data_IF_815213755749
#
_entry.id   IF_815213755749
#
_cell.length_a   1.000
_cell.length_b   1.000
_cell.length_c   1.000
_cell.angle_alpha   90.00
_cell.angle_beta   90.00
_cell.angle_gamma   90.00
#
_symmetry.space_group_name_H-M   'P 1'
#
loop_
_entity.id
_entity.type
_entity.pdbx_description
1 polymer ?
#
# COMPACT_ATOMS: atom_id res chain seq x y z
N UNK A 1 -18.47 -9.80 35.29
CA UNK A 1 -18.08 -10.05 34.39
C UNK A 1 -18.03 -9.60 33.54
N UNK A 2 -17.38 -8.74 32.55
CA UNK A 2 -17.58 -7.94 31.67
C UNK A 2 -17.99 -9.56 30.02
N UNK A 3 -18.76 -9.28 29.26
CA UNK A 3 -19.55 -10.40 28.65
C UNK A 3 -18.78 -9.71 27.12
N UNK A 4 -17.73 -10.64 26.60
CA UNK A 4 -17.63 -10.04 25.37
C UNK A 4 -18.56 -11.26 24.11
N UNK A 5 -18.85 -10.32 22.86
CA UNK A 5 -20.09 -11.10 22.47
C UNK A 5 -19.05 -11.65 20.89
N UNK A 6 -17.63 -11.32 21.23
CA UNK A 6 -16.89 -11.81 19.47
C UNK A 6 -15.35 -11.33 20.10
N UNK A 7 -14.35 -11.99 19.91
CA UNK A 7 -12.96 -11.87 19.69
C UNK A 7 -12.86 -11.65 17.36
N UNK A 8 -12.42 -10.06 17.72
CA UNK A 8 -11.77 -9.68 16.68
C UNK A 8 -10.97 -9.49 15.52
N UNK A 9 -9.99 -9.51 16.68
CA UNK A 9 -8.34 -9.02 15.56
C UNK A 9 -7.29 -8.96 16.68
N UNK A 10 -6.29 -9.58 16.36
CA UNK A 10 -4.94 -10.02 16.57
C UNK A 10 -3.87 -9.18 16.40
N UNK A 11 -3.16 -7.75 17.21
CA UNK A 11 -2.08 -6.84 16.50
C UNK A 11 -1.28 -7.24 16.94
N UNK A 12 0.34 -6.59 16.86
CA UNK A 12 1.20 -6.88 16.26
C UNK A 12 1.70 -6.59 18.28
N UNK A 13 2.85 -7.02 19.27
CA UNK A 13 3.07 -6.40 20.45
C UNK A 13 1.89 -6.99 21.19
N UNK A 14 1.01 -8.37 20.92
CA UNK A 14 0.17 -9.17 21.92
C UNK A 14 -0.67 -7.92 22.18
N UNK A 15 -1.74 -7.12 21.33
CA UNK A 15 -2.53 -6.64 21.25
C UNK A 15 -3.76 -7.20 21.05
N UNK A 16 -5.19 -7.10 21.20
CA UNK A 16 -5.82 -8.20 20.56
C UNK A 16 -7.36 -6.90 20.85
N UNK A 17 -8.31 -6.78 19.62
CA UNK A 17 -9.79 -6.01 20.39
C UNK A 17 -10.20 -7.19 20.18
N UNK A 18 -11.87 -6.81 21.09
CA UNK A 18 -13.07 -7.40 21.27
C UNK A 18 -14.36 -6.76 21.15
N UNK A 19 -14.99 -7.21 20.62
CA UNK A 19 -16.66 -6.72 20.47
C UNK A 19 -17.47 -7.42 22.14
N UNK A 20 -18.30 -5.60 22.68
CA UNK A 20 -18.64 -5.93 24.13
C UNK A 20 -19.98 -5.95 23.90
N UNK A 21 -20.84 -6.49 24.80
CA UNK A 21 -21.94 -7.08 24.80
C UNK A 21 -22.83 -5.36 24.75
N UNK A 22 -22.13 -4.33 24.88
CA UNK A 22 -23.29 -3.19 25.04
C UNK A 22 -22.58 -2.68 23.81
N UNK A 23 -22.33 -3.62 22.09
CA UNK A 23 -22.42 -2.92 20.98
C UNK A 23 -20.66 -2.14 21.14
N UNK A 24 -20.22 -1.57 21.78
CA UNK A 24 -18.74 -1.48 21.61
C UNK A 24 -17.92 -2.03 21.62
N UNK A 25 -16.16 -1.87 21.38
CA UNK A 25 -15.29 -2.63 20.98
C UNK A 25 -14.20 -2.02 22.24
N UNK A 26 -13.32 -2.47 22.79
CA UNK A 26 -12.25 -2.63 23.72
C UNK A 26 -11.05 -3.56 22.79
N UNK A 27 -10.18 -2.23 23.30
CA UNK A 27 -8.64 -3.04 22.49
C UNK A 27 -7.75 -3.02 24.04
N UNK A 28 -7.35 -4.40 23.86
CA UNK A 28 -6.63 -5.09 25.61
C UNK A 28 -5.29 -5.24 25.06
N UNK A 29 -4.29 -5.44 26.24
CA UNK A 29 -3.14 -5.74 25.98
C UNK A 29 -3.23 -7.29 26.57
N UNK A 30 -2.92 -7.95 25.73
CA UNK A 30 -2.89 -9.51 25.79
C UNK A 30 -1.99 -10.33 26.79
N UNK A 31 -0.69 -9.22 26.61
CA UNK A 31 0.54 -9.83 27.82
C UNK A 31 0.57 -9.44 28.89
N UNK A 32 -0.58 -9.20 29.43
CA UNK A 32 -0.27 -8.34 31.03
C UNK A 32 -1.86 -9.65 31.38
N UNK A 33 -1.31 -10.31 32.99
CA UNK A 33 -2.07 -11.35 33.56
C UNK A 33 -3.76 -10.51 33.92
N UNK A 34 -3.72 -9.46 34.00
CA UNK A 34 -5.18 -8.72 34.31
C UNK A 34 -5.33 -8.17 32.83
N UNK A 35 -5.13 -8.73 31.48
CA UNK A 35 -5.75 -8.51 30.37
C UNK A 35 -6.08 -6.81 30.35
N UNK A 36 -4.96 -6.11 30.27
CA UNK A 36 -5.09 -4.87 30.81
C UNK A 36 -6.14 -4.25 29.68
N UNK A 37 -6.94 -2.97 29.84
CA UNK A 37 -7.90 -2.01 28.84
C UNK A 37 -6.90 -0.84 28.41
N UNK A 38 -6.73 -0.59 27.13
CA UNK A 38 -6.05 0.37 26.95
C UNK A 38 -7.33 1.58 26.37
N UNK A 39 -8.25 1.22 25.68
CA UNK A 39 -8.92 1.61 25.11
C UNK A 39 -10.66 1.05 24.61
N UNK A 40 -11.55 1.95 24.62
CA UNK A 40 -12.77 1.59 24.12
C UNK A 40 -13.10 2.40 22.85
N UNK A 41 -13.59 1.31 22.67
CA UNK A 41 -14.50 2.53 20.92
C UNK A 41 -15.74 1.97 21.17
N UNK A 42 -16.09 3.11 19.95
CA UNK A 42 -17.66 2.99 19.39
C UNK A 42 -17.88 2.44 18.32
N UNK A 43 -16.63 2.33 17.49
CA UNK A 43 -16.74 1.90 15.91
C UNK A 43 -15.39 0.60 16.56
N UNK A 44 -15.73 0.15 15.21
CA UNK A 44 -14.32 -1.39 15.25
C UNK A 44 -13.55 -0.88 14.07
N UNK A 45 -12.41 -1.37 15.50
CA UNK A 45 -10.74 -1.19 15.36
C UNK A 45 -10.53 -2.00 13.99
N UNK A 46 -10.41 -1.72 12.70
CA UNK A 46 -9.49 -2.20 11.68
C UNK A 46 -7.85 -1.77 11.53
N UNK A 47 -7.11 -0.95 11.88
CA UNK A 47 -5.76 -1.16 11.76
C UNK A 47 -5.44 -0.65 13.43
N UNK A 48 -4.35 -0.83 13.93
CA UNK A 48 -3.33 -0.77 15.51
C UNK A 48 -2.04 -0.15 15.07
N UNK A 49 -1.58 0.58 15.48
CA UNK A 49 0.19 0.96 15.16
C UNK A 49 0.56 1.68 16.85
N UNK A 50 1.58 1.50 17.52
CA UNK A 50 1.45 2.22 18.37
C UNK A 50 1.44 3.71 18.52
N UNK A 51 0.56 4.12 20.03
CA UNK A 51 0.07 5.47 19.94
C UNK A 51 -1.18 5.66 19.14
N UNK A 52 -1.74 4.69 18.32
CA UNK A 52 -3.06 5.00 17.43
C UNK A 52 -3.77 3.68 17.00
N UNK A 53 -4.94 3.98 16.80
CA UNK A 53 -5.89 3.27 16.23
C UNK A 53 -6.52 3.83 15.11
N UNK A 54 -6.53 3.38 14.08
CA UNK A 54 -7.74 3.75 12.45
C UNK A 54 -8.95 2.71 13.26
N UNK A 55 -9.89 3.26 13.56
CA UNK A 55 -11.40 2.88 13.01
C UNK A 55 -12.32 3.09 12.10
N UNK A 56 -13.52 1.62 11.98
CA UNK A 56 -14.18 1.84 10.76
C UNK A 56 -15.46 2.48 11.20
N UNK A 57 -16.46 3.56 10.51
CA UNK A 57 -17.25 3.63 10.84
C UNK A 57 -18.54 3.14 9.80
N UNK A 58 -19.71 2.86 10.01
CA UNK A 58 -20.71 2.35 9.72
C UNK A 58 -21.45 3.06 9.46
N UNK A 59 -21.89 3.73 10.08
CA UNK A 59 -22.87 4.55 9.51
C UNK A 59 -23.24 5.79 8.22
N UNK A 60 -24.27 6.73 8.56
CA UNK A 60 -23.99 8.21 7.51
C UNK A 60 -22.94 8.36 6.92
N UNK A 61 -22.16 9.14 5.86
CA UNK A 61 -20.54 9.15 6.27
C UNK A 61 -19.54 8.09 6.28
N UNK A 62 -19.94 7.07 5.48
CA UNK A 62 -18.85 5.76 5.88
C UNK A 62 -17.48 6.39 5.59
N UNK A 63 -16.53 6.24 6.54
CA UNK A 63 -15.80 6.42 6.48
C UNK A 63 -14.42 5.65 7.81
N UNK A 64 -13.12 6.33 7.58
CA UNK A 64 -12.26 6.11 8.75
C UNK A 64 -11.69 7.25 10.05
N UNK A 65 -11.72 7.27 10.82
CA UNK A 65 -11.14 7.64 11.93
C UNK A 65 -9.94 7.51 12.31
N UNK A 66 -8.65 8.54 12.31
CA UNK A 66 -7.88 7.56 13.38
C UNK A 66 -7.63 8.49 14.53
N UNK A 67 -7.54 7.98 15.64
CA UNK A 67 -7.86 7.94 16.84
C UNK A 67 -6.28 8.08 17.84
N UNK A 68 -5.94 9.27 18.27
CA UNK A 68 -4.64 8.87 19.35
C UNK A 68 -4.85 8.86 20.46
N UNK A 69 -4.51 7.49 21.06
CA UNK A 69 -4.50 7.03 22.25
C UNK A 69 -3.92 7.49 23.52
N UNK A 70 -3.31 8.33 23.05
CA UNK A 70 -2.25 9.83 24.42
C UNK A 70 -3.40 10.86 24.70
N UNK A 71 -3.82 11.11 23.49
CA UNK A 71 -4.65 12.82 23.43
C UNK A 71 -6.21 12.33 24.10
N UNK A 72 -6.59 11.15 23.07
CA UNK A 72 -8.02 10.92 22.80
C UNK A 72 -8.80 11.55 21.59
N UNK A 73 -7.70 12.42 20.47
CA UNK A 73 -8.02 12.90 19.38
C UNK A 73 -8.86 12.04 18.62
N UNK A 74 -9.72 13.13 18.05
CA UNK A 74 -10.04 11.97 16.29
C UNK A 74 -10.02 12.49 15.16
N UNK A 75 -9.33 12.30 14.16
CA UNK A 75 -9.08 12.78 13.01
C UNK A 75 -9.72 11.97 11.86
N UNK A 76 -10.74 12.40 11.31
CA UNK A 76 -11.36 11.67 10.25
C UNK A 76 -10.53 11.73 8.98
N UNK A 77 -11.02 10.67 8.19
CA UNK A 77 -10.21 10.42 7.21
C UNK A 77 -10.76 9.65 5.79
N UNK A 78 -10.31 10.47 4.82
CA UNK A 78 -10.85 9.74 3.21
C UNK A 78 -10.63 8.46 2.98
N UNK A 79 -9.32 8.16 3.41
CA UNK A 79 -8.66 6.64 2.97
C UNK A 79 -7.60 6.46 4.11
N UNK A 80 -7.35 5.20 4.28
CA UNK A 80 -5.99 4.65 4.87
C UNK A 80 -5.85 3.20 3.91
N UNK A 81 -4.43 3.02 3.54
CA UNK A 81 -3.84 2.11 3.52
C UNK A 81 -2.35 1.74 4.08
N UNK A 82 -2.48 0.60 4.81
CA UNK A 82 -1.00 -0.48 5.00
C UNK A 82 -0.31 -1.46 4.24
N UNK A 83 0.79 -1.13 4.59
CA UNK A 83 1.87 -2.42 4.33
C UNK A 83 2.06 -2.79 5.17
N UNK A 84 2.85 -4.06 5.32
CA UNK A 84 3.61 -4.96 6.70
C UNK A 84 4.08 -4.08 7.58
N UNK A 85 4.96 -2.66 6.87
CA UNK A 85 5.73 -2.08 7.57
C UNK A 85 5.41 -0.55 8.40
N UNK A 86 4.29 0.26 7.49
CA UNK A 86 3.73 1.82 7.75
C UNK A 86 2.42 1.48 7.41
N UNK A 87 1.38 2.54 7.92
CA UNK A 87 0.24 2.91 7.92
C UNK A 87 0.26 3.93 7.17
N UNK A 88 -0.05 4.31 6.13
CA UNK A 88 -0.53 5.73 5.57
C UNK A 88 -2.32 6.28 5.53
N UNK A 89 -2.66 7.77 6.50
CA UNK A 89 -3.81 7.99 6.56
C UNK A 89 -3.86 9.33 5.65
N UNK A 90 -4.67 9.59 4.46
CA UNK A 90 -5.27 10.71 4.59
C UNK A 90 -6.49 11.00 5.11
N UNK A 91 -6.54 12.59 5.92
CA UNK A 91 -7.34 12.80 6.48
C UNK A 91 -7.97 14.14 5.83
N UNK A 92 -9.65 14.17 6.07
CA UNK A 92 -10.42 15.29 5.62
C UNK A 92 -10.13 16.53 5.43
N UNK A 93 -9.24 17.08 6.51
CA UNK A 93 -8.50 18.60 6.33
C UNK A 93 -7.17 18.41 5.53
N UNK A 94 -7.11 17.37 4.41
CA UNK A 94 -6.09 17.61 3.04
C UNK A 94 -4.73 16.85 4.06
N UNK A 95 -4.71 16.50 5.35
CA UNK A 95 -3.24 16.33 5.98
C UNK A 95 -3.20 14.79 5.41
N UNK A 96 -2.27 14.37 4.75
CA UNK A 96 -1.62 12.98 4.80
C UNK A 96 -0.39 12.90 5.49
N UNK A 97 -0.28 11.64 6.15
CA UNK A 97 0.64 10.99 7.20
C UNK A 97 0.78 9.85 6.78
N UNK A 98 2.58 9.19 7.11
CA UNK A 98 3.01 7.89 6.77
C UNK A 98 3.41 7.69 8.21
N UNK A 99 2.90 6.32 9.17
CA UNK A 99 3.67 6.20 10.13
C UNK A 99 4.41 4.77 10.03
N UNK A 100 5.07 4.39 10.91
CA UNK A 100 5.91 3.43 10.86
C UNK A 100 5.38 2.36 11.97
N UNK A 101 4.72 1.22 11.52
CA UNK A 101 3.95 0.20 11.91
C UNK A 101 5.04 -0.29 13.29
N UNK A 102 6.24 -0.10 13.55
CA UNK A 102 6.87 -0.63 14.57
C UNK A 102 6.84 -0.51 15.66
N UNK A 103 7.18 1.39 15.64
CA UNK A 103 7.05 2.25 16.80
C UNK A 103 6.16 3.57 16.45
N UNK A 104 4.89 3.44 15.88
CA UNK A 104 4.45 5.14 15.64
C UNK A 104 5.00 5.56 15.10
N UNK A 105 6.14 6.26 14.70
CA UNK A 105 7.10 6.94 14.20
C UNK A 105 6.06 7.79 12.84
N UNK A 106 6.05 9.00 13.03
CA UNK A 106 5.62 10.31 12.17
C UNK A 106 6.69 9.71 10.94
N UNK A 107 6.86 9.12 10.00
CA UNK A 107 7.54 9.26 8.51
C UNK A 107 7.20 10.29 7.84
N UNK A 108 6.01 10.58 7.30
CA UNK A 108 5.33 11.67 6.13
C UNK A 108 4.23 12.49 6.57
N UNK A 109 4.51 13.92 7.03
CA UNK A 109 3.57 14.58 7.88
C UNK A 109 3.55 16.04 6.44
N UNK A 110 2.20 16.17 5.40
CA UNK A 110 2.48 17.01 4.35
C UNK A 110 0.48 17.10 4.30
N UNK A 111 0.66 18.16 3.88
CA UNK A 111 -0.60 18.95 3.27
C UNK A 111 -0.65 18.79 1.75
N UNK A 112 -2.02 17.69 1.23
CA UNK A 112 -2.10 17.67 -0.23
C UNK A 112 -3.53 19.07 -0.94
N UNK A 113 -3.01 19.25 -1.85
CA UNK A 113 -3.43 19.85 -2.57
C UNK A 113 -4.75 19.99 -3.28
N UNK A 114 -6.19 20.19 -2.68
CA UNK A 114 -7.39 19.30 -3.17
C UNK A 114 -7.18 20.10 -4.70
N UNK A 115 -7.59 18.76 -5.01
CA UNK A 115 -8.24 19.24 -6.57
C UNK A 115 -10.15 19.63 -6.50
N UNK A 116 -9.80 20.55 -7.56
CA UNK A 116 -11.33 21.05 -8.00
C UNK A 116 -12.48 19.68 -7.89
N UNK A 117 -13.82 19.73 -7.20
CA UNK A 117 -14.58 19.09 -7.57
C UNK A 117 -14.08 17.37 -6.74
N UNK A 118 -13.15 17.22 -6.02
CA UNK A 118 -12.58 16.17 -5.47
C UNK A 118 -13.32 15.51 -4.55
N UNK A 119 -14.03 14.38 -4.63
CA UNK A 119 -14.55 13.83 -4.00
C UNK A 119 -14.42 11.88 -3.49
N UNK A 120 -12.94 11.60 -4.04
CA UNK A 120 -12.55 10.35 -3.95
C UNK A 120 -11.37 10.23 -4.18
N UNK A 121 -10.74 9.58 -2.70
CA UNK A 121 -9.18 9.46 -3.52
C UNK A 121 -8.94 7.88 -3.45
N UNK A 122 -8.11 7.15 -4.11
CA UNK A 122 -7.17 5.80 -4.34
C UNK A 122 -5.97 6.27 -3.77
N UNK A 123 -5.52 5.72 -2.98
CA UNK A 123 -4.14 5.82 -1.62
C UNK A 123 -3.41 4.47 -1.98
N UNK A 124 -2.39 4.46 -2.36
CA UNK A 124 -1.41 3.24 -2.42
C UNK A 124 -0.52 3.60 -1.45
N UNK A 125 -0.24 2.75 -0.43
CA UNK A 125 1.20 3.00 0.35
C UNK A 125 2.66 2.24 -0.08
N UNK A 126 3.34 3.01 -0.36
CA UNK A 126 4.56 2.30 -0.95
C UNK A 126 5.52 1.47 -0.07
N UNK A 127 5.25 1.88 1.40
CA UNK A 127 6.12 1.17 2.02
C UNK A 127 7.25 1.74 3.01
N UNK A 128 7.89 2.67 2.42
CA UNK A 128 9.10 3.47 3.07
C UNK A 128 8.58 4.78 3.36
N UNK A 129 7.68 5.45 3.77
CA UNK A 129 7.14 6.85 3.56
C UNK A 129 6.81 7.42 2.38
N UNK A 130 6.32 6.98 1.29
CA UNK A 130 5.78 7.56 -0.05
C UNK A 130 4.86 6.89 0.30
N UNK A 131 3.92 7.83 -0.81
CA UNK A 131 2.11 7.74 -1.03
C UNK A 131 2.02 7.93 -2.48
N UNK A 132 1.84 6.98 -3.26
CA UNK A 132 0.68 7.47 -4.58
C UNK A 132 -0.54 7.77 -4.24
N UNK A 133 -0.90 8.98 -4.64
CA UNK A 133 -2.60 9.41 -4.83
C UNK A 133 -3.23 9.76 -5.92
N UNK A 134 -4.10 9.15 -6.14
CA UNK A 134 -5.43 9.15 -7.40
C UNK A 134 -6.34 9.82 -6.68
N UNK A 135 -6.14 11.20 -7.16
CA UNK A 135 -7.80 12.17 -6.86
C UNK A 135 -8.51 12.03 -7.88
N UNK A 136 -9.90 11.81 -8.07
CA UNK A 136 -10.89 11.48 -8.60
C UNK A 136 -12.27 11.90 -8.42
N UNK A 137 -13.00 12.81 -9.85
CA UNK A 137 -14.16 13.21 -9.86
C UNK A 137 -14.82 12.21 -9.66
N UNK A 138 -16.11 12.34 -8.63
CA UNK A 138 -16.81 11.36 -7.97
C UNK A 138 -18.19 11.59 -9.60
N UNK A 139 -17.99 12.51 -10.30
CA UNK A 139 -19.55 12.70 -11.03
C UNK A 139 -18.93 11.76 -12.45
N UNK A 140 -17.92 11.74 -12.40
CA UNK A 140 -17.08 10.98 -13.62
C UNK A 140 -16.58 10.26 -13.74
N UNK A 141 -16.16 9.37 -12.63
CA UNK A 141 -14.95 8.30 -11.94
C UNK A 141 -13.95 7.92 -12.77
N UNK A 142 -13.81 9.82 -13.21
CA UNK A 142 -11.77 10.06 -13.59
C UNK A 142 -10.93 10.24 -12.76
N UNK A 143 -10.12 9.93 -13.12
CA UNK A 143 -8.70 10.12 -12.01
C UNK A 143 -8.54 11.70 -12.76
N UNK A 144 -8.76 12.94 -12.01
CA UNK A 144 -8.24 13.81 -12.43
C UNK A 144 -6.80 14.42 -12.06
N UNK A 145 -6.24 13.48 -10.84
CA UNK A 145 -4.38 13.69 -10.76
C UNK A 145 -4.04 12.85 -9.93
N UNK A 146 -3.06 12.35 -10.76
CA UNK A 146 -1.87 11.21 -9.72
C UNK A 146 -0.52 11.99 -9.53
N UNK A 147 -0.90 11.69 -7.95
CA UNK A 147 0.69 12.80 -7.31
C UNK A 147 0.75 11.17 -6.36
N UNK A 148 2.36 11.52 -6.51
CA UNK A 148 3.35 10.78 -5.80
C UNK A 148 3.73 11.90 -4.47
N UNK A 149 3.57 11.48 -2.90
CA UNK A 149 3.80 12.47 -1.71
C UNK A 149 5.33 11.58 -1.17
N UNK A 150 6.27 12.21 -0.73
CA UNK A 150 7.19 11.58 0.12
C UNK A 150 7.63 11.92 1.94
N UNK A 151 8.63 11.63 2.61
CA UNK A 151 9.02 12.76 3.52
C UNK A 151 9.33 13.81 3.87
N UNK A 152 9.21 14.62 2.09
CA UNK A 152 9.56 16.09 1.97
C UNK A 152 8.27 16.80 1.49
N UNK A 153 7.44 16.17 1.15
CA UNK A 153 6.12 16.56 0.26
C UNK A 153 5.90 16.09 -0.77
N UNK A 154 5.05 16.87 -1.24
CA UNK A 154 5.10 16.40 -2.76
C UNK A 154 6.41 16.29 -3.75
N UNK A 155 6.40 14.99 -4.12
CA UNK A 155 8.02 14.40 -4.69
C UNK A 155 7.49 14.76 -6.37
N UNK A 156 6.46 14.08 -6.88
CA UNK A 156 5.94 13.99 -8.46
C UNK A 156 4.58 14.25 -8.58
N UNK A 157 4.48 15.39 -9.58
CA UNK A 157 3.18 14.78 -10.33
C UNK A 157 3.27 14.39 -11.49
N UNK A 158 2.53 13.01 -11.34
CA UNK A 158 2.29 11.84 -12.11
C UNK A 158 1.06 11.64 -13.48
N UNK A 159 0.23 12.76 -13.44
CA UNK A 159 -1.00 12.98 -14.06
C UNK A 159 -0.83 12.37 -15.58
N UNK A 160 0.66 13.17 -16.10
CA UNK A 160 0.83 12.77 -17.26
C UNK A 160 0.84 10.96 -17.75
N UNK A 161 1.35 10.34 -16.70
CA UNK A 161 1.07 8.66 -17.14
C UNK A 161 -0.48 8.37 -17.37
N UNK A 162 -1.35 9.19 -16.91
CA UNK A 162 -2.61 8.49 -17.09
C UNK A 162 -3.11 8.67 -18.55
N UNK A 163 -3.66 7.14 -19.45
CA UNK A 163 -3.83 7.46 -20.74
C UNK A 163 -2.59 6.77 -21.41
N UNK A 164 -1.27 6.97 -20.91
CA UNK A 164 -0.06 6.36 -21.10
C UNK A 164 0.05 4.69 -20.86
N UNK A 165 -0.82 4.59 -19.67
CA UNK A 165 -0.81 3.32 -19.31
C UNK A 165 -2.31 2.63 -18.76
N UNK A 166 -2.48 1.32 -18.61
CA UNK A 166 -3.69 0.93 -18.55
C UNK A 166 -3.71 0.99 -17.26
N UNK A 167 -3.07 1.10 -16.38
CA UNK A 167 -2.82 0.83 -14.70
C UNK A 167 -1.21 0.54 -14.68
N UNK A 168 -0.55 1.78 -13.29
CA UNK A 168 0.40 1.67 -12.93
C UNK A 168 0.69 1.35 -11.38
N UNK A 169 1.51 0.35 -11.14
CA UNK A 169 1.60 -0.36 -9.60
C UNK A 169 2.80 -0.17 -9.22
N UNK A 170 3.15 -0.25 -7.62
CA UNK A 170 4.03 -0.34 -6.92
C UNK A 170 4.92 -1.48 -7.63
N UNK A 171 6.33 -1.55 -7.34
CA UNK A 171 7.36 -2.50 -7.77
C UNK A 171 7.87 -2.78 -6.46
N UNK A 172 9.42 -1.74 -6.32
CA UNK A 172 10.15 -2.06 -4.76
C UNK A 172 10.87 -0.39 -5.20
N UNK A 173 11.87 -0.85 -4.21
CA UNK A 173 12.55 0.27 -4.29
C UNK A 173 13.71 0.39 -5.14
N UNK A 174 13.98 1.90 -5.35
CA UNK A 174 15.78 2.02 -5.69
C UNK A 174 16.46 1.86 -4.53
N UNK A 175 18.24 1.59 -5.05
CA UNK A 175 19.08 2.05 -4.33
C UNK A 175 18.92 3.42 -3.11
N UNK A 176 18.59 4.10 -3.43
CA UNK A 176 18.13 5.16 -2.53
C UNK A 176 16.94 5.37 -1.35
N UNK A 177 16.14 3.68 -1.85
CA UNK A 177 14.80 3.60 -1.31
C UNK A 177 13.81 4.67 -1.51
N UNK A 178 14.04 4.98 -2.53
CA UNK A 178 12.44 5.93 -3.77
C UNK A 178 11.87 5.15 -4.45
N UNK A 179 10.85 4.88 -4.33
CA UNK A 179 9.81 4.02 -4.74
C UNK A 179 10.37 3.94 -6.31
N UNK A 180 9.60 2.48 -6.71
CA UNK A 180 9.88 2.15 -8.36
C UNK A 180 8.34 1.63 -8.57
N UNK A 181 7.87 1.81 -9.93
CA UNK A 181 6.60 1.54 -10.43
C UNK A 181 6.77 1.03 -11.65
N UNK A 182 5.83 -0.08 -11.82
CA UNK A 182 5.73 -0.86 -12.97
C UNK A 182 3.87 -0.10 -13.84
N UNK A 183 4.44 0.54 -15.37
CA UNK A 183 3.00 0.56 -15.79
C UNK A 183 2.54 -0.32 -16.56
N UNK A 184 1.93 -0.74 -17.18
CA UNK A 184 0.82 -1.52 -17.94
C UNK A 184 0.84 -1.09 -19.46
N UNK A 185 1.22 -1.15 -20.48
CA UNK A 185 0.31 -0.94 -21.71
C UNK A 185 0.26 -1.63 -22.96
N UNK A 186 -0.45 -1.58 -24.08
CA UNK A 186 -0.69 -2.06 -25.26
C UNK A 186 0.86 -2.20 -26.05
N UNK A 187 1.06 -3.88 -26.20
CA UNK A 187 1.97 -3.91 -27.13
C UNK A 187 1.97 -3.65 -28.30
N UNK A 188 2.79 -3.08 -29.12
CA UNK A 188 3.18 -2.51 -30.64
C UNK A 188 2.22 -3.47 -31.23
N UNK A 189 1.74 -3.31 -32.19
CA UNK A 189 1.33 -4.53 -33.08
C UNK A 189 0.89 -5.73 -32.56
N UNK A 190 0.40 -5.86 -31.40
CA UNK A 190 -0.53 -6.79 -31.05
C UNK A 190 -1.59 -6.27 -30.53
N UNK A 191 -3.18 -6.75 -30.58
CA UNK A 191 -4.58 -6.63 -30.51
C UNK A 191 -4.55 -7.16 -28.98
N UNK A 192 -3.69 -7.71 -28.40
CA UNK A 192 -4.02 -8.29 -26.58
C UNK A 192 -2.93 -8.51 -26.35
N UNK A 193 -1.75 -8.17 -26.83
CA UNK A 193 -0.64 -8.15 -25.98
C UNK A 193 -0.43 -6.80 -25.23
N UNK A 194 0.42 -6.89 -24.05
CA UNK A 194 0.46 -6.06 -23.07
C UNK A 194 2.22 -5.93 -22.57
N UNK A 195 2.63 -4.86 -22.08
CA UNK A 195 3.62 -4.66 -22.06
C UNK A 195 4.20 -3.95 -21.12
N UNK A 196 5.16 -4.37 -19.71
CA UNK A 196 5.36 -3.44 -18.74
C UNK A 196 6.61 -2.77 -18.93
N UNK A 197 6.60 -1.20 -18.29
CA UNK A 197 7.77 -0.71 -18.65
C UNK A 197 7.76 -0.23 -16.76
N UNK A 198 9.30 -0.21 -16.06
CA UNK A 198 9.77 0.23 -15.31
C UNK A 198 9.68 1.94 -15.21
N UNK A 199 9.42 2.34 -13.87
CA UNK A 199 9.01 3.78 -13.99
C UNK A 199 9.99 4.17 -12.47
N UNK A 200 11.03 5.30 -12.21
CA UNK A 200 10.83 5.72 -11.61
C UNK A 200 10.44 6.69 -10.94
N UNK A 201 10.38 7.03 -9.06
CA UNK A 201 9.55 7.98 -8.57
C UNK A 201 8.94 9.55 -9.27
N UNK A 202 10.23 9.88 -10.52
CA UNK A 202 9.80 10.79 -11.22
C UNK A 202 8.89 10.25 -12.51
N UNK A 203 8.70 9.30 -12.38
CA UNK A 203 7.60 8.89 -13.81
C UNK A 203 8.31 8.57 -14.74
N UNK A 204 9.72 8.94 -14.89
CA UNK A 204 10.65 7.81 -15.97
C UNK A 204 10.66 7.07 -15.89
N UNK A 205 10.75 6.72 -17.07
CA UNK A 205 11.34 4.94 -17.73
C UNK A 205 12.44 4.44 -18.12
N UNK A 206 12.64 4.14 -16.78
CA UNK A 206 14.23 3.42 -16.60
C UNK A 206 14.26 2.17 -17.44
N UNK A 207 13.64 1.08 -17.34
CA UNK A 207 13.48 -0.29 -18.11
C UNK A 207 12.08 -0.61 -19.03
N UNK A 208 12.19 -1.13 -20.08
CA UNK A 208 11.00 -0.53 -21.02
C UNK A 208 10.62 -2.07 -21.48
N UNK A 209 9.51 -2.19 -22.20
CA UNK A 209 9.14 -3.09 -23.09
C UNK A 209 9.46 -4.58 -22.29
N UNK A 210 9.58 -5.10 -20.97
CA UNK A 210 9.06 -6.17 -20.39
C UNK A 210 8.07 -6.95 -20.87
N UNK A 211 8.01 -8.22 -20.86
CA UNK A 211 6.87 -9.19 -21.30
C UNK A 211 6.08 -8.84 -19.93
N UNK A 212 6.36 -8.89 -19.09
CA UNK A 212 5.75 -8.55 -17.31
C UNK A 212 6.87 -8.75 -16.59
N UNK A 213 6.12 -7.82 -15.43
CA UNK A 213 7.32 -7.89 -14.29
C UNK A 213 6.14 -7.56 -12.90
N UNK A 214 6.52 -8.03 -11.86
CA UNK A 214 6.12 -7.76 -10.93
C UNK A 214 6.64 -7.79 -9.45
N UNK A 215 6.27 -7.03 -8.57
CA UNK A 215 6.78 -6.78 -6.93
C UNK A 215 6.29 -7.57 -5.82
N UNK A 216 7.16 -7.25 -4.88
CA UNK A 216 6.08 -7.55 -3.73
C UNK A 216 4.47 -7.52 -3.23
N UNK A 217 4.28 -9.18 -3.38
CA UNK A 217 2.42 -9.10 -2.60
C UNK A 217 3.13 -9.23 -1.03
N UNK A 218 2.66 -8.27 -0.55
CA UNK A 218 2.28 -8.29 1.06
C UNK A 218 1.94 -9.56 1.48
N UNK A 219 1.64 -10.65 0.84
CA UNK A 219 1.05 -11.91 1.81
C UNK A 219 2.13 -12.86 1.12
N UNK A 220 2.99 -13.18 0.39
CA UNK A 220 3.80 -14.45 0.12
C UNK A 220 4.85 -14.35 0.87
N UNK A 221 5.03 -15.47 1.92
CA UNK A 221 6.33 -15.90 2.21
C UNK A 221 7.47 -15.84 1.60
N UNK A 222 7.55 -15.49 0.19
CA UNK A 222 8.69 -15.24 -0.44
C UNK A 222 8.92 -14.09 -1.00
N UNK A 223 9.01 -12.65 -0.19
CA UNK A 223 9.25 -11.48 0.01
C UNK A 223 10.63 -11.67 -1.49
N UNK A 224 10.92 -10.76 -2.32
CA UNK A 224 11.62 -10.63 -3.28
C UNK A 224 12.55 -9.34 -2.08
N UNK A 225 14.16 -9.35 -1.88
CA UNK A 225 14.89 -8.01 -1.33
C UNK A 225 14.21 -7.14 -2.11
N UNK A 226 14.41 -6.02 -1.41
CA UNK A 226 14.56 -4.35 -1.67
C UNK A 226 15.51 -4.44 -3.09
N UNK A 227 14.96 -3.71 -3.97
CA UNK A 227 15.72 -2.88 -5.21
C UNK A 227 15.69 -4.42 -6.32
N UNK A 228 14.69 -5.51 -5.73
CA UNK A 228 14.25 -6.65 -6.90
C UNK A 228 13.44 -6.74 -7.05
N UNK A 229 12.84 -7.53 -8.18
CA UNK A 229 11.78 -8.25 -8.85
C UNK A 229 11.45 -9.20 -9.95
N UNK A 230 10.45 -9.32 -9.82
CA UNK A 230 10.78 -10.80 -10.89
C UNK A 230 10.08 -10.05 -11.71
N UNK A 231 10.64 -10.91 -13.47
CA UNK A 231 10.47 -9.66 -14.20
C UNK A 231 10.62 -11.43 -15.21
N UNK A 232 10.40 -10.96 -16.88
CA UNK A 232 10.01 -11.69 -18.04
C UNK A 232 10.34 -10.42 -18.84
N UNK A 233 11.29 -11.34 -19.85
CA UNK A 233 11.72 -10.52 -21.43
C UNK A 233 11.98 -11.80 -22.26
N UNK A 234 10.86 -11.35 -23.42
CA UNK A 234 11.72 -12.47 -24.19
C UNK A 234 10.74 -13.78 -23.63
N UNK A 235 11.80 -14.70 -23.57
CA UNK A 235 12.12 -16.06 -23.31
C UNK A 235 12.83 -16.16 -22.40
N UNK A 236 12.92 -15.17 -21.45
CA UNK A 236 14.03 -15.22 -20.17
C UNK A 236 12.81 -14.18 -19.08
N UNK A 237 12.67 -15.48 -17.96
CA UNK A 237 12.23 -14.92 -16.43
C UNK A 237 12.53 -15.27 -15.59
N UNK A 238 12.83 -14.62 -14.19
CA UNK A 238 13.94 -14.36 -13.27
C UNK A 238 13.52 -13.21 -12.41
N UNK A 239 14.54 -13.16 -11.71
CA UNK A 239 14.93 -11.82 -10.76
C UNK A 239 15.78 -11.23 -11.61
N UNK A 240 14.98 -10.10 -11.27
CA UNK A 240 16.20 -8.40 -11.96
C UNK A 240 16.37 -7.16 -11.22
N UNK A 241 17.16 -6.52 -10.78
CA UNK A 241 17.75 -5.54 -10.57
C UNK A 241 17.03 -4.55 -10.83
N UNK A 242 17.22 -3.50 -10.07
CA UNK A 242 16.10 -2.40 -10.74
C UNK A 242 17.49 -1.22 -12.04
N UNK A 243 17.98 -1.93 -11.85
CA UNK A 243 19.40 -1.45 -13.03
C UNK A 243 18.93 -2.46 -14.44
N UNK A 244 18.56 -3.29 -14.46
CA UNK A 244 17.93 -4.38 -15.02
C UNK A 244 18.87 -5.59 -16.06
N UNK A 245 19.79 -5.36 -14.68
CA UNK A 245 20.45 -6.88 -14.86
C UNK A 245 20.05 -7.94 -14.40
N UNK A 246 19.80 -9.01 -14.91
CA UNK A 246 19.48 -10.38 -14.61
C UNK A 246 20.42 -11.10 -13.01
N UNK A 247 19.97 -11.16 -11.82
CA UNK A 247 20.07 -11.93 -10.67
C UNK A 247 20.26 -13.14 -11.27
N UNK A 248 18.90 -13.80 -11.48
CA UNK A 248 18.59 -14.84 -12.21
C UNK A 248 18.05 -14.88 -13.23
N UNK A 249 17.90 -15.58 -14.04
CA UNK A 249 17.44 -16.18 -14.81
C UNK A 249 17.20 -17.54 -15.47
N UNK A 250 16.22 -17.96 -16.24
CA UNK A 250 16.25 -19.22 -16.87
C UNK A 250 15.27 -19.21 -18.17
N UNK A 251 15.57 -19.82 -19.53
CA UNK A 251 14.78 -19.05 -20.39
C UNK A 251 13.70 -20.66 -20.25
N UNK A 252 12.54 -20.18 -20.94
CA UNK A 252 11.17 -20.82 -20.38
C UNK A 252 11.16 -22.11 -21.52
N UNK A 253 12.23 -21.98 -22.64
CA UNK A 253 11.97 -22.78 -24.05
C UNK A 253 13.33 -23.58 -23.72
N UNK A 254 13.91 -23.66 -22.37
CA UNK A 254 15.35 -25.09 -22.03
C UNK A 254 14.82 -25.78 -22.44
N UNK A 255 15.76 -26.94 -23.15
CA UNK A 255 15.57 -28.28 -23.31
C UNK A 255 15.06 -29.10 -22.29
N UNK A 256 15.27 -28.38 -20.79
CA UNK A 256 14.46 -29.48 -19.85
C UNK A 256 13.28 -30.13 -20.20
N UNK A 257 13.59 -31.56 -19.22
CA UNK A 257 12.07 -31.85 -19.24
C UNK A 257 11.48 -31.49 -18.66
N UNK A 258 10.11 -31.66 -18.76
CA UNK A 258 8.97 -31.15 -17.81
C UNK A 258 9.00 -31.56 -16.56
N UNK A 259 9.99 -32.14 -15.97
CA UNK A 259 10.33 -32.25 -14.38
C UNK A 259 12.00 -31.22 -13.77
N UNK A 260 11.68 -30.40 -14.84
CA UNK A 260 13.08 -29.37 -14.61
C UNK A 260 12.90 -27.73 -14.95
N UNK A 261 11.07 -27.76 -14.76
CA UNK A 261 10.93 -26.47 -14.66
C UNK A 261 10.15 -26.02 -13.47
N UNK A 262 10.88 -25.31 -12.45
CA UNK A 262 10.36 -25.03 -11.53
C UNK A 262 8.57 -24.63 -11.76
N UNK A 263 7.77 -24.90 -11.08
CA UNK A 263 6.48 -24.33 -10.61
C UNK A 263 6.36 -23.19 -9.92
N UNK A 264 6.12 -22.24 -10.80
CA UNK A 264 6.47 -20.63 -10.52
C UNK A 264 5.09 -20.83 -10.45
N UNK A 265 4.89 -20.66 -8.82
CA UNK A 265 3.59 -19.93 -8.15
C UNK A 265 3.16 -18.43 -8.22
N UNK A 266 1.92 -18.69 -9.05
CA UNK A 266 1.64 -17.01 -9.67
C UNK A 266 0.87 -16.67 -8.10
#
# INVERSE_FOLDING_TARGET
>A
GEQYTGFLQVYPGGLASFSTSDGRYELRDMTTEDRGLISTFDEQPSQYFPGYVVTWHSGEGHGYELYDLETGAKTPLYDVDATDNTVAVYALDGSLRVYSKDNGKLLTDTTVEPVEHQQRVRMSNCGTGYVWLELQDNDRYETTATRLYGPQGLVSDLTALQGKYSYVNYLTTDPDGRPMFYGSRAAAGSAYGSVCDVLNADGKVVLQGLSSCTGYYSNSLNALPDHVFAAQRGFYVGWMDTSGNWLYCQSIFSSATADDVPSYGY
#
